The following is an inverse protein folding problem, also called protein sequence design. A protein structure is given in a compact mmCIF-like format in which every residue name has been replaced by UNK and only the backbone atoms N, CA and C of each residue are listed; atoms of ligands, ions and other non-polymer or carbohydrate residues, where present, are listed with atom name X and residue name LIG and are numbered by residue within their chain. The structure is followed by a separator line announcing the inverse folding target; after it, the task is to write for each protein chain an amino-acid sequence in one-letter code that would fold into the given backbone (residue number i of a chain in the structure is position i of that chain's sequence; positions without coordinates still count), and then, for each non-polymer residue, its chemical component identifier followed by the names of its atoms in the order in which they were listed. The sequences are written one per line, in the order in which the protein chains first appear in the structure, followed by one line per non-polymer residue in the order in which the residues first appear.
data_IF_021814137553
#
_entry.id   IF_021814137553
#
_cell.length_a   1.000
_cell.length_b   1.000
_cell.length_c   1.000
_cell.angle_alpha   90.00
_cell.angle_beta   90.00
_cell.angle_gamma   90.00
#
_symmetry.space_group_name_H-M   'P 1'
#
loop_
_entity.id
_entity.type
_entity.pdbx_description
1 polymer ?
#
# COMPACT_ATOMS: atom_id res chain seq x y z
N UNK A 1 13.85 4.17 7.52
CA UNK A 1 14.91 5.08 8.15
C UNK A 1 16.42 4.63 8.10
N UNK A 2 17.18 4.66 7.69
CA UNK A 2 18.57 4.09 7.64
C UNK A 2 19.21 3.91 9.04
N UNK A 3 19.06 4.85 9.67
CA UNK A 3 19.88 5.34 11.13
C UNK A 3 18.55 4.19 11.98
N UNK A 4 17.36 4.10 11.97
CA UNK A 4 16.57 3.27 13.22
C UNK A 4 16.87 1.99 12.37
N UNK A 5 17.16 1.52 11.32
CA UNK A 5 17.39 -0.32 11.06
C UNK A 5 18.78 -0.12 11.72
N UNK A 6 19.51 0.43 11.51
CA UNK A 6 21.03 0.55 11.47
C UNK A 6 21.09 0.25 13.90
N UNK A 7 20.60 1.17 14.36
CA UNK A 7 20.12 0.88 15.29
C UNK A 7 20.10 -0.01 15.94
N UNK A 8 18.55 -0.66 15.82
CA UNK A 8 17.60 -1.69 16.04
C UNK A 8 17.96 -3.06 15.19
N UNK A 9 18.87 -3.03 14.56
CA UNK A 9 19.25 -4.37 13.46
C UNK A 9 18.21 -4.63 12.94
N UNK A 10 17.95 -4.15 11.87
CA UNK A 10 16.55 -4.12 10.93
C UNK A 10 16.83 -4.05 10.19
N UNK A 11 16.99 -4.93 8.84
CA UNK A 11 16.50 -5.14 7.72
C UNK A 11 15.28 -5.07 6.88
N UNK A 12 14.67 -4.50 5.67
CA UNK A 12 14.01 -4.01 5.16
C UNK A 12 12.85 -4.85 5.24
N UNK A 13 13.23 -5.82 5.21
CA UNK A 13 12.06 -7.24 5.29
C UNK A 13 11.27 -6.77 7.04
N UNK A 14 11.39 -6.30 7.72
CA UNK A 14 11.40 -5.96 9.13
C UNK A 14 10.67 -4.79 8.93
N UNK A 15 9.99 -4.22 7.96
CA UNK A 15 9.68 -3.11 8.10
C UNK A 15 8.22 -2.97 7.20
N UNK A 16 7.28 -2.29 7.66
CA UNK A 16 6.15 -1.99 7.57
C UNK A 16 5.93 -0.59 7.00
N UNK A 17 5.51 -0.21 5.68
CA UNK A 17 5.19 1.04 5.54
C UNK A 17 3.61 1.32 4.90
N UNK A 18 3.20 2.18 6.09
CA UNK A 18 1.42 2.52 5.72
C UNK A 18 0.74 4.05 5.39
N UNK A 19 0.04 4.24 4.57
CA UNK A 19 -0.41 5.87 4.56
C UNK A 19 -2.03 5.57 3.96
N UNK A 20 -2.45 7.12 4.54
CA UNK A 20 -3.47 7.28 3.95
C UNK A 20 -3.46 8.38 2.97
N UNK A 21 -4.22 8.25 2.01
CA UNK A 21 -4.58 9.52 1.11
C UNK A 21 -3.14 9.80 0.56
N UNK A 22 -2.86 11.20 0.51
CA UNK A 22 -1.72 11.70 0.27
C UNK A 22 -0.46 10.44 0.44
N UNK A 23 -0.62 10.03 1.85
CA UNK A 23 0.63 9.14 2.41
C UNK A 23 0.29 7.79 1.63
N UNK A 24 -0.98 7.29 1.44
CA UNK A 24 -0.79 6.01 0.52
C UNK A 24 -0.08 6.46 -0.50
N UNK A 25 -0.41 7.63 -0.99
CA UNK A 25 0.22 7.99 -2.83
C UNK A 25 1.70 8.19 -2.67
N UNK A 26 2.18 8.41 -1.63
CA UNK A 26 3.15 8.60 -1.85
C UNK A 26 4.21 7.03 -1.10
N UNK A 27 3.50 6.90 -0.49
CA UNK A 27 4.08 5.44 0.11
C UNK A 27 4.09 4.09 -1.37
N UNK A 28 3.12 3.76 -1.92
CA UNK A 28 3.16 3.80 -3.83
C UNK A 28 4.26 3.91 -4.03
N UNK A 29 4.61 5.04 -4.04
CA UNK A 29 5.40 5.84 -5.28
C UNK A 29 6.83 5.28 -4.88
N UNK A 30 7.17 5.55 -3.46
CA UNK A 30 8.24 5.30 -3.09
C UNK A 30 8.66 4.07 -2.93
N UNK A 31 7.71 3.05 -2.27
CA UNK A 31 7.94 1.99 -1.54
C UNK A 31 8.36 0.63 -2.66
N UNK A 32 7.59 0.82 -3.43
CA UNK A 32 8.16 -0.47 -4.72
C UNK A 32 9.83 0.37 -5.71
N UNK A 33 9.96 1.09 -5.64
CA UNK A 33 11.70 1.62 -5.73
C UNK A 33 12.46 1.53 -5.20
N UNK A 34 12.29 1.07 -4.32
CA UNK A 34 13.37 0.97 -3.43
C UNK A 34 14.07 -0.69 -3.94
N UNK A 35 15.51 -0.01 -3.56
CA UNK A 35 16.37 -1.50 -4.14
C UNK A 35 15.75 -2.92 -2.67
N UNK A 36 16.17 -2.29 -1.76
CA UNK A 36 15.43 -3.13 -0.33
C UNK A 36 14.33 -3.35 -0.02
N UNK A 37 13.77 -4.64 -0.24
CA UNK A 37 12.43 -4.94 0.10
C UNK A 37 11.60 -4.75 1.26
N UNK A 38 10.97 -3.63 1.38
CA UNK A 38 9.85 -3.76 2.91
C UNK A 38 9.20 -4.90 2.71
N UNK A 39 8.36 -5.26 3.94
CA UNK A 39 7.80 -6.48 4.58
C UNK A 39 6.40 -5.95 3.31
N UNK A 40 5.73 -5.52 3.80
CA UNK A 40 4.36 -4.42 3.88
C UNK A 40 4.29 -3.46 3.10
N UNK A 41 3.39 -3.19 2.21
CA UNK A 41 2.52 -1.48 2.29
C UNK A 41 1.53 -1.81 2.50
N UNK A 42 0.62 -0.92 3.57
CA UNK A 42 -0.96 -1.28 3.82
C UNK A 42 -1.22 0.47 3.37
N UNK A 43 -2.08 0.40 2.53
CA UNK A 43 -2.47 1.61 1.82
C UNK A 43 -3.89 2.04 1.76
N UNK A 44 -4.24 3.00 2.03
CA UNK A 44 -5.52 3.47 2.59
C UNK A 44 -6.02 4.57 1.89
N UNK A 45 -7.31 4.52 0.80
CA UNK A 45 -7.81 5.64 0.19
C UNK A 45 -6.74 6.80 -0.43
N UNK A 46 -5.83 6.16 -1.12
CA UNK A 46 -4.83 6.57 -2.01
C UNK A 46 -4.94 6.41 -3.75
N UNK A 47 -3.92 6.59 -4.31
CA UNK A 47 -3.72 6.34 -5.75
C UNK A 47 -2.57 6.86 -5.88
N UNK A 48 -2.18 5.90 -7.55
CA UNK A 48 -1.13 5.55 -8.11
C UNK A 48 -0.77 7.45 -8.75
N UNK A 49 0.25 7.73 -8.24
CA UNK A 49 0.54 9.26 -8.38
C UNK A 49 0.65 9.20 -10.24
N UNK A 50 1.52 8.45 -10.67
CA UNK A 50 2.20 8.33 -12.23
C UNK A 50 2.29 6.86 -12.49
N UNK A 51 1.21 6.59 -13.35
CA UNK A 51 1.06 4.75 -13.74
C UNK A 51 2.08 4.50 -14.39
N UNK A 52 2.83 5.71 -15.54
CA UNK A 52 3.75 5.38 -16.50
C UNK A 52 5.18 5.46 -15.83
N UNK A 53 5.30 6.07 -15.15
CA UNK A 53 6.46 6.44 -14.13
C UNK A 53 7.10 5.30 -12.98
N UNK A 54 5.76 4.34 -12.69
CA UNK A 54 6.08 3.81 -11.61
C UNK A 54 6.11 2.29 -12.11
N UNK A 55 5.30 2.24 -13.80
CA UNK A 55 5.48 1.05 -14.47
C UNK A 55 6.85 0.75 -14.87
N UNK A 56 7.41 1.63 -15.28
CA UNK A 56 9.32 1.80 -14.99
C UNK A 56 10.24 1.94 -14.14
N UNK A 57 9.81 1.66 -13.33
CA UNK A 57 10.63 1.47 -11.93
C UNK A 57 10.13 0.82 -10.74
N UNK A 58 9.39 -0.36 -11.04
CA UNK A 58 9.44 -1.35 -9.98
C UNK A 58 10.85 -1.85 -10.07
N UNK A 59 11.35 -2.02 -8.44
CA UNK A 59 12.41 -2.54 -8.59
C UNK A 59 12.12 -3.62 -7.46
N UNK A 60 11.78 -3.30 -6.53
CA UNK A 60 11.02 -4.58 -5.48
C UNK A 60 9.31 -4.52 -5.47
N UNK A 61 8.92 -5.96 -4.83
CA UNK A 61 7.51 -6.20 -4.71
C UNK A 61 7.34 -6.54 -3.57
N UNK A 62 7.33 -5.26 -2.58
CA UNK A 62 6.53 -6.09 -1.02
C UNK A 62 5.21 -6.48 -1.12
N UNK A 63 4.50 -7.10 0.01
CA UNK A 63 3.04 -7.67 -0.15
C UNK A 63 2.35 -6.29 0.01
N UNK A 64 0.94 -6.05 -0.92
CA UNK A 64 0.58 -4.71 -0.64
C UNK A 64 -0.70 -5.25 -0.21
N UNK A 65 -1.95 -4.61 0.41
CA UNK A 65 -3.56 -4.39 0.99
C UNK A 65 -3.46 -2.84 -0.02
N UNK A 66 -4.28 -2.15 -0.55
CA UNK A 66 -5.05 -1.14 -0.69
C UNK A 66 -6.57 -1.48 -0.14
N UNK A 67 -7.15 -0.44 0.33
CA UNK A 67 -8.47 -0.30 0.83
C UNK A 67 -8.57 1.06 0.56
N UNK A 68 -9.97 1.08 0.71
CA UNK A 68 -10.94 2.58 -0.47
C UNK A 68 -12.55 2.55 0.47
N UNK A 69 -12.83 3.36 0.44
CA UNK A 69 -14.10 3.48 0.86
C UNK A 69 -14.89 3.90 -0.58
N UNK A 70 -15.99 3.34 -0.78
CA UNK A 70 -17.03 3.64 -2.26
C UNK A 70 -17.92 4.42 -2.18
N UNK A 71 -18.00 5.88 -1.54
CA UNK A 71 -18.42 6.82 -0.87
C UNK A 71 -17.14 8.10 -0.90
N UNK A 72 -16.05 7.58 -1.42
CA UNK A 72 -15.19 8.32 -1.28
C UNK A 72 -15.23 9.72 -2.06
N UNK A 73 -15.18 11.00 -1.71
CA UNK A 73 -15.59 12.29 -2.35
C UNK A 73 -14.26 12.94 -2.96
N UNK A 74 -13.20 12.38 -2.14
CA UNK A 74 -11.86 13.27 -2.21
C UNK A 74 -10.86 12.56 -3.31
N UNK A 75 -11.25 10.97 -2.73
CA UNK A 75 -10.32 10.30 -3.74
C UNK A 75 -11.36 9.18 -4.36
N UNK A 76 -12.15 9.43 -5.54
CA UNK A 76 -13.03 8.80 -6.07
C UNK A 76 -11.93 6.96 -5.93
N UNK A 77 -13.39 6.48 -5.93
CA UNK A 77 -13.06 4.83 -5.94
C UNK A 77 -12.88 3.90 -6.89
N UNK A 78 -12.81 4.65 -7.68
CA UNK A 78 -12.22 4.27 -9.44
C UNK A 78 -10.49 4.39 -9.12
N UNK A 79 -9.61 5.24 -8.39
CA UNK A 79 -8.45 5.06 -8.03
C UNK A 79 -7.98 3.69 -7.30
N UNK A 80 -8.62 3.01 -6.95
CA UNK A 80 -8.65 1.62 -6.45
C UNK A 80 -8.35 0.80 -7.46
N UNK A 81 -9.58 1.02 -8.62
CA UNK A 81 -9.84 -0.10 -9.69
C UNK A 81 -8.80 0.08 -10.67
N UNK A 82 -8.41 0.81 -10.90
CA UNK A 82 -6.86 1.93 -12.12
C UNK A 82 -5.63 1.34 -10.98
N UNK A 83 -5.47 1.31 -10.07
CA UNK A 83 -4.60 0.89 -9.12
C UNK A 83 -4.31 -1.00 -9.40
N UNK A 84 -5.43 -1.44 -9.18
CA UNK A 84 -5.47 -2.86 -9.25
C UNK A 84 -5.56 -3.45 -10.91
N UNK A 85 -5.37 -2.89 -11.56
CA UNK A 85 -5.35 -3.04 -12.83
C UNK A 85 -4.36 -2.85 -13.07
N UNK A 86 -3.53 -1.82 -12.53
CA UNK A 86 -2.65 -0.82 -12.97
C UNK A 86 -1.18 -2.51 -12.50
N UNK A 87 -1.66 -2.84 -11.45
CA UNK A 87 -0.50 -3.92 -10.84
C UNK A 87 -0.72 -5.24 -11.52
N UNK A 88 -1.77 -5.45 -12.28
CA UNK A 88 -2.47 -7.20 -12.79
C UNK A 88 -1.34 -6.95 -13.99
N UNK A 89 -1.54 -5.49 -14.41
CA UNK A 89 -0.68 -5.61 -16.15
C UNK A 89 0.61 -5.58 -15.90
N UNK A 90 1.50 -5.42 -14.84
CA UNK A 90 2.49 -5.64 -14.48
C UNK A 90 3.15 -6.68 -13.64
N UNK A 91 1.98 -7.57 -14.07
CA UNK A 91 1.95 -9.22 -13.25
C UNK A 91 2.74 -9.16 -11.40
N UNK A 92 2.14 -7.68 -10.90
CA UNK A 92 1.83 -8.12 -9.28
C UNK A 92 0.49 -7.97 -8.94
N UNK A 93 0.62 -9.55 -8.35
CA UNK A 93 -0.30 -9.45 -7.25
C UNK A 93 -0.81 -8.62 -6.27
N UNK A 94 -1.97 -8.28 -5.67
CA UNK A 94 -1.86 -7.11 -4.50
C UNK A 94 -3.51 -7.99 -3.98
N UNK A 95 -3.55 -7.47 -2.63
CA UNK A 95 -4.94 -7.25 -2.39
C UNK A 95 -5.65 -6.26 -2.07
N UNK A 96 -7.15 -6.30 -2.24
CA UNK A 96 -7.80 -5.09 -2.01
C UNK A 96 -9.19 -5.41 -1.45
N UNK A 97 -9.33 -4.15 -0.80
CA UNK A 97 -10.95 -4.02 -0.26
C UNK A 97 -11.78 -3.32 -0.50
N UNK A 98 -13.00 -2.98 -0.58
CA UNK A 98 -13.57 -2.38 -0.89
C UNK A 98 -14.59 -1.89 0.72
N UNK A 99 -14.80 -0.67 1.19
CA UNK A 99 -15.91 -0.64 2.03
C UNK A 99 -16.97 0.19 1.76
N UNK A 100 -17.80 -0.66 1.80
CA UNK A 100 -19.18 0.18 1.29
C UNK A 100 -19.52 0.91 2.40
N UNK A 101 -20.51 1.81 1.72
CA UNK A 101 -21.15 3.11 2.60
C UNK A 101 -19.38 3.88 3.38
N UNK A 102 -18.95 3.89 2.56
CA UNK A 102 -17.65 4.43 3.76
C UNK A 102 -17.22 5.65 2.91
N UNK A 103 -16.67 6.72 3.46
CA UNK A 103 -16.14 8.17 2.72
C UNK A 103 -14.97 7.95 2.66
N UNK A 104 -13.88 9.33 2.90
CA UNK A 104 -12.54 9.20 2.91
C UNK A 104 -12.45 9.15 4.46
N UNK A 105 -11.88 8.05 4.88
CA UNK A 105 -11.56 7.50 5.96
C UNK A 105 -10.86 6.14 6.34
N UNK A 106 -10.63 5.67 7.32
CA UNK A 106 -9.96 4.28 7.25
C UNK A 106 -11.39 3.81 8.66
N UNK A 107 -12.03 3.08 8.50
CA UNK A 107 -12.74 2.51 9.29
C UNK A 107 -12.43 1.29 10.45
N UNK A 108 -13.11 1.27 11.81
CA UNK A 108 -12.27 -0.04 12.22
C UNK A 108 -12.42 -1.07 11.58
N UNK A 109 -12.85 -1.80 10.50
CA UNK A 109 -12.75 -2.84 9.70
C UNK A 109 -11.43 -2.61 9.11
N UNK A 110 -10.84 -1.32 8.39
CA UNK A 110 -9.63 -1.24 7.59
C UNK A 110 -8.80 -1.38 8.82
N UNK A 111 -8.77 -0.93 9.68
CA UNK A 111 -7.63 -0.92 10.82
C UNK A 111 -7.48 -2.50 11.32
N UNK A 112 -8.22 -3.52 11.26
CA UNK A 112 -8.49 -4.75 11.93
C UNK A 112 -8.10 -5.56 10.57
N UNK A 113 -8.49 -5.42 9.39
CA UNK A 113 -7.74 -5.62 8.39
C UNK A 113 -7.00 -5.42 7.88
N UNK A 114 -6.06 -4.24 8.02
CA UNK A 114 -4.38 -3.75 8.35
C UNK A 114 -3.65 -4.54 8.69
N UNK A 115 -4.31 -4.51 10.04
CA UNK A 115 -3.37 -5.56 11.38
C UNK A 115 -3.46 -7.00 10.81
N UNK A 116 -4.45 -7.46 10.54
CA UNK A 116 -4.30 -9.30 9.99
C UNK A 116 -3.26 -9.41 8.98
N UNK A 117 -3.67 -8.29 8.12
CA UNK A 117 -2.40 -8.30 6.61
C UNK A 117 -0.94 -8.47 7.17
N UNK A 118 -0.48 -7.75 8.09
CA UNK A 118 0.49 -7.28 8.90
C UNK A 118 1.28 -8.72 9.26
N UNK A 119 -0.17 -9.23 10.48
CA UNK A 119 0.18 -10.63 10.83
C UNK A 119 0.70 -11.44 10.08
N UNK A 120 -0.14 -11.98 9.02
CA UNK A 120 -0.28 -12.96 8.20
C UNK A 120 1.41 -13.05 7.27
N UNK A 121 1.57 -11.59 6.79
CA UNK A 121 2.60 -11.26 6.28
C UNK A 121 4.35 -11.71 6.68
N UNK A 122 4.15 -11.31 8.09
CA UNK A 122 4.93 -11.46 9.40
C UNK A 122 5.12 -12.97 10.38
N UNK A 123 4.11 -13.86 9.93
CA UNK A 123 3.70 -15.15 10.26
C UNK A 123 4.39 -15.08 12.22
N UNK A 124 2.81 -13.94 12.26
CA UNK A 124 2.82 -13.31 13.65
C UNK A 124 1.79 -14.41 14.06
#
# INVERSE_FOLDING_TARGET
DVYKRQKYNLIANDIIIGGFSQGCMITLQTGIKRKDTVNSIVGYSGRIISTEHLSKNIVSRPNIILMHGDLDQVVPIESLLEAKEFFGKNNYEIETKIFKHCEHRIPTEGSSLGLQFIKKHFDL
#
